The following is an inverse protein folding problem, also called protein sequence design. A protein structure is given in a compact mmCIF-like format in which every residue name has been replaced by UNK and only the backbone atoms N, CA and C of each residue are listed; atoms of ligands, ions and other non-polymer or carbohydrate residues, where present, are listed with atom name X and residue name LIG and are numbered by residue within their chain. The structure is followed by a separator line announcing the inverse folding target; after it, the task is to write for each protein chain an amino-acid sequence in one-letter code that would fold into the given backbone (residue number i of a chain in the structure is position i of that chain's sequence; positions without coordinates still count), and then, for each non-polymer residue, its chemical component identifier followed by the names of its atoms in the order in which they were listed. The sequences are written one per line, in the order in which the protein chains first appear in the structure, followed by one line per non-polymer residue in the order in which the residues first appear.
data_IF_532820252342
#
_entry.id   IF_532820252342
#
_cell.length_a   1.000
_cell.length_b   1.000
_cell.length_c   1.000
_cell.angle_alpha   90.00
_cell.angle_beta   90.00
_cell.angle_gamma   90.00
#
_symmetry.space_group_name_H-M   'P 1'
#
loop_
_entity.id
_entity.type
_entity.pdbx_description
1 polymer ?
#
# COMPACT_ATOMS: atom_id res chain seq x y z
N UNK A 1 34.74 -44.00 -12.42
CA UNK A 1 33.72 -43.29 -11.79
C UNK A 1 32.55 -44.02 -12.54
N UNK A 2 31.32 -44.37 -11.59
CA UNK A 2 30.23 -45.30 -12.47
C UNK A 2 29.37 -44.24 -13.39
N UNK A 3 29.22 -44.13 -14.12
CA UNK A 3 28.05 -43.78 -15.33
C UNK A 3 27.30 -43.82 -15.12
N UNK A 4 26.45 -44.45 -14.43
CA UNK A 4 25.51 -44.33 -14.03
C UNK A 4 24.78 -43.35 -12.88
N UNK A 5 25.42 -43.27 -11.88
CA UNK A 5 25.83 -42.11 -10.91
C UNK A 5 26.06 -40.65 -11.45
N UNK A 6 26.98 -40.57 -12.47
CA UNK A 6 26.64 -39.08 -13.09
C UNK A 6 25.60 -38.84 -13.78
N UNK A 7 24.86 -40.06 -14.86
CA UNK A 7 23.77 -39.48 -15.15
C UNK A 7 22.78 -39.19 -14.33
N UNK A 8 22.33 -40.09 -13.37
CA UNK A 8 21.22 -39.51 -12.00
C UNK A 8 21.33 -38.27 -11.62
N UNK A 9 22.54 -37.65 -11.32
CA UNK A 9 22.86 -36.52 -10.73
C UNK A 9 22.84 -35.30 -12.12
N UNK A 10 23.26 -35.72 -13.13
CA UNK A 10 22.72 -34.75 -14.31
C UNK A 10 21.11 -34.57 -14.09
N UNK A 11 20.53 -35.63 -14.47
CA UNK A 11 19.28 -35.26 -14.41
C UNK A 11 18.64 -34.37 -13.28
N UNK A 12 19.47 -35.05 -12.00
CA UNK A 12 18.33 -34.15 -11.22
C UNK A 12 19.00 -32.49 -11.03
N UNK A 13 19.93 -32.31 -11.36
CA UNK A 13 20.64 -30.85 -11.36
C UNK A 13 19.63 -30.47 -12.47
N UNK A 14 19.28 -30.73 -13.40
CA UNK A 14 18.90 -30.28 -14.16
C UNK A 14 16.97 -29.66 -13.94
N UNK A 15 16.42 -31.07 -13.41
CA UNK A 15 15.17 -30.85 -12.49
C UNK A 15 15.69 -29.47 -11.50
N UNK A 16 16.36 -29.49 -11.12
CA UNK A 16 16.81 -28.49 -10.01
C UNK A 16 16.70 -26.99 -10.55
N UNK A 17 17.56 -26.61 -11.64
CA UNK A 17 17.50 -25.92 -12.53
C UNK A 17 16.46 -25.51 -13.08
N UNK A 18 15.74 -26.20 -13.45
CA UNK A 18 14.43 -25.84 -13.99
C UNK A 18 13.35 -25.42 -13.00
N UNK A 19 13.09 -25.84 -11.74
CA UNK A 19 12.38 -25.24 -10.51
C UNK A 19 12.85 -23.89 -10.25
N UNK A 20 14.22 -23.94 -10.09
CA UNK A 20 14.78 -22.57 -9.84
C UNK A 20 14.46 -21.24 -11.00
N UNK A 21 14.51 -21.85 -11.88
CA UNK A 21 14.19 -21.03 -12.98
C UNK A 21 12.60 -20.74 -12.79
N UNK A 22 11.88 -21.57 -12.91
CA UNK A 22 10.51 -21.32 -12.97
C UNK A 22 9.89 -20.68 -11.50
N UNK A 23 10.51 -20.82 -10.66
CA UNK A 23 10.35 -19.80 -9.28
C UNK A 23 10.54 -18.56 -9.33
N UNK A 24 12.40 -18.46 -10.36
CA UNK A 24 12.47 -17.13 -10.11
C UNK A 24 11.77 -16.28 -11.27
N UNK A 25 11.25 -16.90 -11.67
CA UNK A 25 10.41 -15.82 -12.92
C UNK A 25 9.23 -15.44 -12.78
N UNK A 26 8.17 -16.44 -12.00
CA UNK A 26 7.25 -16.26 -10.76
C UNK A 26 7.30 -14.84 -9.61
N UNK A 27 8.96 -15.09 -9.30
CA UNK A 27 9.21 -13.79 -8.25
C UNK A 27 9.75 -12.47 -8.66
N UNK A 28 10.27 -12.78 -10.36
CA UNK A 28 10.85 -11.15 -10.22
C UNK A 28 9.98 -10.73 -11.59
N UNK A 29 8.99 -11.28 -12.20
CA UNK A 29 8.34 -10.87 -13.17
C UNK A 29 7.05 -10.33 -12.53
N UNK A 30 6.64 -11.08 -11.37
CA UNK A 30 4.97 -11.02 -11.59
C UNK A 30 4.96 -10.14 -10.10
N UNK A 31 5.81 -10.14 -9.67
CA UNK A 31 6.20 -9.14 -8.09
C UNK A 31 5.45 -7.64 -8.29
N UNK A 32 5.59 -6.79 -9.42
CA UNK A 32 4.75 -5.86 -9.88
C UNK A 32 3.58 -6.46 -9.78
N UNK A 33 2.97 -7.54 -10.33
CA UNK A 33 1.68 -7.71 -10.95
C UNK A 33 0.66 -8.09 -9.60
N UNK A 34 1.72 -8.76 -8.60
CA UNK A 34 0.78 -9.44 -7.23
C UNK A 34 0.28 -7.75 -6.32
N UNK A 35 1.67 -6.93 -6.84
CA UNK A 35 1.14 -5.85 -5.91
C UNK A 35 0.42 -5.10 -6.30
N UNK A 36 0.01 -5.14 -8.26
CA UNK A 36 -1.14 -4.42 -8.43
C UNK A 36 -2.17 -5.04 -8.55
N UNK A 37 -2.10 -6.50 -7.88
CA UNK A 37 -3.91 -7.07 -7.41
C UNK A 37 -4.27 -6.01 -6.69
N UNK A 38 -5.78 -5.88 -6.94
CA UNK A 38 -6.95 -5.18 -5.84
C UNK A 38 -7.11 -5.85 -4.20
N UNK A 39 -6.55 -7.50 -4.56
CA UNK A 39 -6.82 -8.32 -3.54
C UNK A 39 -5.57 -7.93 -2.49
N UNK A 40 -4.71 -7.07 -2.74
CA UNK A 40 -3.13 -6.46 -1.86
C UNK A 40 -4.14 -5.55 -0.90
N UNK A 41 -4.43 -6.28 0.20
CA UNK A 41 -4.76 -4.97 1.19
C UNK A 41 -3.80 -4.72 2.00
N UNK A 42 -2.20 -5.40 1.81
CA UNK A 42 -1.68 -4.53 2.81
C UNK A 42 -1.21 -3.03 2.71
N UNK A 43 -1.17 -2.31 1.75
CA UNK A 43 -1.26 -0.68 1.77
C UNK A 43 -2.50 -0.20 2.22
N UNK A 44 -3.82 -0.79 2.46
CA UNK A 44 -4.56 -0.67 3.09
C UNK A 44 -4.47 -0.53 4.85
N UNK A 45 -3.03 -1.82 5.29
CA UNK A 45 -2.85 -1.67 6.43
C UNK A 45 -2.33 -0.52 7.00
N UNK A 46 -1.25 -0.33 6.25
CA UNK A 46 -0.03 0.70 5.96
C UNK A 46 -0.94 2.31 6.01
N UNK A 47 -1.75 2.06 5.16
CA UNK A 47 -2.28 3.86 5.30
C UNK A 47 -3.09 3.89 7.03
N UNK A 48 -3.30 2.71 7.37
CA UNK A 48 -4.37 2.83 8.84
C UNK A 48 -3.35 3.31 10.04
N UNK A 49 -2.35 3.13 9.97
CA UNK A 49 -1.46 3.23 10.54
C UNK A 49 -0.64 4.79 10.70
N UNK A 50 -0.81 5.48 9.35
CA UNK A 50 -0.21 7.11 9.39
C UNK A 50 -1.29 8.17 9.64
N UNK A 51 -1.20 8.41 10.57
CA UNK A 51 -1.65 9.77 10.73
C UNK A 51 -1.68 10.48 9.63
N UNK A 52 -2.48 10.70 9.28
CA UNK A 52 -2.10 12.23 7.96
C UNK A 52 -2.41 13.64 8.44
N UNK A 53 -1.93 14.50 7.71
CA UNK A 53 -1.71 15.60 7.98
C UNK A 53 -3.09 16.17 8.03
N UNK A 54 -3.11 17.40 9.10
CA UNK A 54 -4.54 18.24 8.61
C UNK A 54 -4.49 19.27 7.47
N UNK A 55 -5.85 19.33 6.86
CA UNK A 55 -5.82 20.58 6.13
C UNK A 55 -6.79 21.48 6.99
N UNK A 56 -6.34 22.92 7.18
CA UNK A 56 -7.10 23.83 6.99
C UNK A 56 -7.11 25.36 6.73
N UNK A 57 -8.52 25.75 6.31
CA UNK A 57 -8.84 26.87 5.63
C UNK A 57 -7.93 28.34 6.00
N UNK A 58 -7.59 28.73 5.45
CA UNK A 58 -6.56 30.67 5.42
C UNK A 58 -6.93 31.27 7.13
N UNK A 59 -8.52 30.99 7.20
CA UNK A 59 -9.07 31.07 8.43
C UNK A 59 -9.10 30.53 9.76
N UNK A 60 -7.96 29.63 9.53
CA UNK A 60 -7.71 28.23 10.32
C UNK A 60 -8.46 27.06 11.45
N UNK A 61 -9.36 27.22 10.28
CA UNK A 61 -10.62 26.34 10.41
C UNK A 61 -10.54 24.95 10.12
N UNK A 62 -10.63 23.91 10.25
CA UNK A 62 -10.44 22.33 9.88
C UNK A 62 -11.28 21.91 9.33
N UNK A 63 -10.89 21.49 8.25
CA UNK A 63 -11.38 20.79 6.96
C UNK A 63 -11.56 19.47 7.01
N UNK A 64 -10.13 18.90 7.44
CA UNK A 64 -9.99 17.55 7.62
C UNK A 64 -8.65 16.96 8.62
N UNK A 65 -9.22 16.21 9.52
CA UNK A 65 -8.03 15.88 10.57
C UNK A 65 -8.10 14.21 10.70
N UNK A 66 -7.52 13.98 10.64
CA UNK A 66 -7.26 12.11 11.71
C UNK A 66 -7.18 11.70 12.64
N UNK A 67 -8.30 11.45 13.00
CA UNK A 67 -8.49 10.43 14.56
C UNK A 67 -8.05 9.16 14.90
N UNK A 68 -7.44 8.89 15.30
CA UNK A 68 -7.55 7.66 16.34
C UNK A 68 -8.58 7.28 16.79
N UNK A 69 -9.38 6.26 16.02
CA UNK A 69 -10.19 5.12 16.30
C UNK A 69 -9.64 3.53 16.74
N UNK A 70 -10.38 3.20 17.82
CA UNK A 70 -10.06 1.74 17.75
C UNK A 70 -9.48 1.60 19.58
N UNK A 71 -9.17 0.70 19.92
CA UNK A 71 -8.56 0.65 21.27
C UNK A 71 -6.51 0.71 21.50
N UNK A 72 -5.88 0.31 22.80
CA UNK A 72 -4.53 1.01 22.21
C UNK A 72 -3.85 0.04 21.77
N UNK A 73 -4.37 -1.91 21.53
CA UNK A 73 -3.49 -2.62 20.61
C UNK A 73 -4.18 -2.26 19.17
N UNK A 74 -4.95 -1.91 19.09
CA UNK A 74 -5.71 -2.03 17.49
C UNK A 74 -6.45 -0.53 17.07
N UNK A 75 -5.27 0.38 17.03
CA UNK A 75 -5.67 1.82 16.41
C UNK A 75 -5.68 1.57 15.05
N UNK A 76 -6.41 2.45 14.63
CA UNK A 76 -6.54 2.95 13.16
C UNK A 76 -6.93 4.27 12.89
N UNK A 77 -6.36 5.04 11.99
CA UNK A 77 -6.23 6.26 11.93
C UNK A 77 -7.46 6.23 10.64
N UNK A 78 -8.39 6.77 11.01
CA UNK A 78 -9.51 7.86 10.08
C UNK A 78 -9.38 9.36 9.98
N UNK A 79 -10.18 9.39 8.92
CA UNK A 79 -10.17 10.63 8.22
C UNK A 79 -11.21 11.34 8.33
N UNK A 80 -11.71 12.34 9.10
CA UNK A 80 -12.88 13.07 9.19
C UNK A 80 -12.72 14.65 8.66
N UNK A 81 -13.93 14.57 8.50
CA UNK A 81 -14.44 15.87 7.11
C UNK A 81 -15.19 16.57 8.15
N UNK A 82 -14.95 18.06 9.37
CA UNK A 82 -15.91 18.47 10.16
C UNK A 82 -17.38 19.29 9.16
N UNK A 83 -16.82 19.56 7.68
CA UNK A 83 -17.58 20.67 7.41
C UNK A 83 -18.08 20.00 6.36
N UNK A 84 -17.65 18.66 5.70
CA UNK A 84 -18.60 17.53 4.91
C UNK A 84 -18.78 18.27 3.39
N UNK A 85 -20.15 18.59 2.94
CA UNK A 85 -20.40 19.36 1.70
C UNK A 85 -19.93 20.13 1.35
N UNK A 86 -19.78 21.31 2.40
CA UNK A 86 -18.95 22.59 1.94
C UNK A 86 -17.67 22.54 1.43
N UNK A 87 -17.06 21.48 1.65
CA UNK A 87 -15.26 21.02 0.90
C UNK A 87 -15.44 20.13 0.55
N UNK A 88 -16.38 19.45 -0.02
CA UNK A 88 -16.71 17.95 -0.02
C UNK A 88 -16.24 17.57 -1.85
N UNK A 89 -16.45 18.74 -2.68
CA UNK A 89 -15.86 18.80 -4.16
C UNK A 89 -14.29 19.68 -4.17
N UNK A 90 -14.06 20.43 -3.50
CA UNK A 90 -12.67 21.07 -3.88
C UNK A 90 -12.04 20.27 -3.19
N UNK A 91 -12.03 19.32 -2.15
CA UNK A 91 -10.92 18.77 -1.44
C UNK A 91 -11.25 17.59 -1.85
N UNK A 92 -12.38 16.86 -2.02
CA UNK A 92 -12.56 15.07 -2.35
C UNK A 92 -12.62 14.48 -1.00
N UNK A 93 -12.00 13.08 -0.87
CA UNK A 93 -12.23 12.41 -0.49
C UNK A 93 -11.09 11.43 0.05
N UNK A 94 -10.77 10.73 0.98
CA UNK A 94 -10.21 9.93 1.67
C UNK A 94 -10.28 8.60 2.26
N UNK A 95 -10.71 7.64 1.87
CA UNK A 95 -11.94 6.75 1.89
C UNK A 95 -10.22 5.39 2.23
N UNK A 96 -10.78 4.51 3.38
CA UNK A 96 -9.61 2.77 2.35
C UNK A 96 -10.42 2.57 1.35
N UNK A 97 -11.61 2.45 1.79
CA UNK A 97 -12.63 1.84 0.71
C UNK A 97 -12.60 1.88 -0.88
N UNK A 98 -12.86 3.40 -0.58
CA UNK A 98 -13.02 4.19 -1.78
C UNK A 98 -11.99 4.88 -2.26
N UNK A 99 -10.67 4.76 -1.79
CA UNK A 99 -9.50 5.40 -1.96
C UNK A 99 -9.85 6.78 -1.86
N UNK A 100 -8.74 7.38 -2.73
CA UNK A 100 -8.16 9.30 -2.78
C UNK A 100 -9.11 9.86 -3.58
N UNK A 101 -9.47 11.06 -3.88
CA UNK A 101 -9.78 11.87 -4.75
C UNK A 101 -9.60 13.44 -4.85
N UNK A 102 -9.58 13.96 -5.86
CA UNK A 102 -9.25 15.65 -5.64
C UNK A 102 -7.84 15.67 -5.15
N UNK A 103 -7.89 16.95 -4.27
CA UNK A 103 -6.88 17.60 -3.34
C UNK A 103 -6.20 16.78 -2.54
N UNK A 104 -7.16 15.38 -1.94
CA UNK A 104 -6.64 14.72 -0.91
C UNK A 104 -5.37 13.59 -1.78
N UNK A 105 -5.69 13.55 -3.12
CA UNK A 105 -4.77 12.48 -3.91
C UNK A 105 -3.73 13.48 -4.37
N UNK A 106 -3.98 14.88 -5.10
CA UNK A 106 -2.90 15.34 -5.23
C UNK A 106 -1.71 16.00 -3.86
N UNK A 107 -2.13 16.05 -2.90
CA UNK A 107 -1.35 16.26 -2.00
C UNK A 107 -0.89 14.97 -1.00
N UNK A 108 -1.03 14.05 -1.62
CA UNK A 108 -0.79 12.48 -1.04
C UNK A 108 0.08 12.60 0.22
N UNK A 109 1.90 12.80 -0.73
CA UNK A 109 2.80 12.74 -0.15
C UNK A 109 3.24 13.39 0.73
N UNK A 110 2.80 14.74 1.05
CA UNK A 110 2.71 15.61 1.69
C UNK A 110 2.18 15.53 2.82
N UNK A 111 0.83 14.60 3.01
CA UNK A 111 -0.35 14.50 4.24
C UNK A 111 -0.23 13.29 4.62
N UNK A 112 1.05 12.24 3.73
CA UNK A 112 1.72 11.08 4.48
C UNK A 112 2.89 11.23 4.86
N UNK A 113 3.54 12.52 5.19
CA UNK A 113 4.70 12.41 5.38
C UNK A 113 6.23 12.15 4.64
N UNK A 114 5.73 11.57 3.49
CA UNK A 114 6.96 10.75 2.82
C UNK A 114 7.39 12.16 1.81
N UNK A 115 6.57 12.95 1.90
CA UNK A 115 7.80 14.54 1.57
C UNK A 115 7.58 15.50 2.52
N UNK A 116 8.68 15.32 3.94
CA UNK A 116 9.08 16.51 4.60
C UNK A 116 10.13 17.50 3.72
N UNK A 117 9.53 18.84 3.36
CA UNK A 117 10.25 19.94 3.38
C UNK A 117 11.59 19.95 4.13
#
# INVERSE_FOLDING_TARGET
MNVPIRRLLAVVLVLFALLVGFTSNWAVFDATELEAKVENKRPLFEAQQIKRGRILTADGQVIANSSKEGDDESYQYVRRYPLGSLFGNPIGYSFITQGTSGFERAENARLTGEENE
#
